data_IF_517447830203
#
_entry.id   IF_517447830203
#
_cell.length_a   1.000
_cell.length_b   1.000
_cell.length_c   1.000
_cell.angle_alpha   90.00
_cell.angle_beta   90.00
_cell.angle_gamma   90.00
#
_symmetry.space_group_name_H-M   'P 1'
#
loop_
_entity.id
_entity.type
_entity.pdbx_description
1 polymer ?
#
# COMPACT_ATOMS: atom_id res chain seq x y z
N UNK A 1 10.95 -37.58 -15.25
CA UNK A 1 10.83 -35.43 -15.70
C UNK A 1 11.50 -35.37 -14.51
N UNK A 2 12.76 -34.00 -15.21
CA UNK A 2 13.59 -33.22 -14.35
C UNK A 2 13.45 -32.79 -12.76
N UNK A 3 13.91 -32.90 -12.21
CA UNK A 3 13.32 -31.89 -10.53
C UNK A 3 14.46 -30.60 -11.06
N UNK A 4 13.18 -29.83 -11.35
CA UNK A 4 13.85 -28.45 -11.45
C UNK A 4 14.70 -27.96 -10.48
N UNK A 5 14.53 -27.91 -9.33
CA UNK A 5 15.05 -28.00 -8.16
C UNK A 5 15.79 -28.53 -7.05
N UNK A 6 16.79 -29.08 -7.19
CA UNK A 6 17.71 -29.96 -6.70
C UNK A 6 18.54 -28.96 -5.30
N UNK A 7 18.86 -29.30 -4.82
CA UNK A 7 19.23 -28.84 -3.08
C UNK A 7 20.18 -27.87 -3.65
N UNK A 8 21.46 -28.06 -4.38
CA UNK A 8 22.46 -27.36 -4.95
C UNK A 8 22.22 -26.53 -6.58
N UNK A 9 21.20 -26.54 -6.86
CA UNK A 9 20.65 -25.41 -7.99
C UNK A 9 21.07 -23.56 -7.40
N UNK A 10 21.64 -23.08 -7.83
CA UNK A 10 21.70 -21.46 -7.86
C UNK A 10 20.86 -20.64 -8.47
N UNK A 11 19.43 -20.37 -7.39
CA UNK A 11 18.90 -19.46 -7.69
C UNK A 11 18.66 -17.80 -7.97
N UNK A 12 19.38 -17.64 -6.85
CA UNK A 12 19.63 -16.03 -7.51
C UNK A 12 21.64 -15.86 -7.35
N UNK A 13 22.10 -15.00 -8.14
CA UNK A 13 23.53 -14.30 -7.83
C UNK A 13 23.49 -12.94 -7.93
N UNK A 14 24.38 -12.12 -6.61
CA UNK A 14 24.65 -10.88 -6.96
C UNK A 14 26.05 -11.04 -6.71
N UNK A 15 26.48 -9.60 -7.36
CA UNK A 15 27.94 -9.27 -7.35
C UNK A 15 28.03 -7.99 -6.99
N UNK A 16 28.63 -8.02 -5.45
CA UNK A 16 28.77 -6.81 -4.60
C UNK A 16 29.65 -5.51 -5.17
N UNK A 17 29.53 -4.43 -4.65
CA UNK A 17 30.66 -3.81 -5.29
C UNK A 17 32.31 -3.80 -4.87
N UNK A 18 32.08 -4.45 -3.28
CA UNK A 18 33.08 -5.02 -2.82
C UNK A 18 34.15 -6.40 -3.73
N UNK A 19 33.48 -6.76 -5.00
CA UNK A 19 33.95 -7.56 -5.84
C UNK A 19 33.23 -9.21 -5.19
N UNK A 20 33.06 -8.90 -4.08
CA UNK A 20 32.44 -10.45 -3.63
C UNK A 20 30.96 -10.85 -4.13
N UNK A 21 31.54 -12.18 -4.90
CA UNK A 21 29.75 -12.89 -5.20
C UNK A 21 29.12 -13.39 -4.50
N UNK A 22 27.64 -13.17 -4.18
CA UNK A 22 26.95 -14.03 -3.22
C UNK A 22 26.05 -14.65 -3.84
N UNK A 23 26.14 -15.92 -3.91
CA UNK A 23 25.23 -16.94 -4.30
C UNK A 23 24.25 -17.59 -3.89
N UNK A 24 22.83 -17.56 -3.51
CA UNK A 24 21.63 -18.15 -2.90
C UNK A 24 21.66 -19.36 -3.92
N UNK A 25 21.69 -20.77 -3.04
CA UNK A 25 20.77 -22.21 -3.12
C UNK A 25 19.34 -22.58 -3.18
N UNK A 26 19.17 -23.34 -3.89
CA UNK A 26 17.49 -23.76 -3.29
C UNK A 26 18.35 -24.81 -1.78
N UNK A 27 18.66 -25.08 -1.31
CA UNK A 27 18.78 -25.41 -0.06
C UNK A 27 18.77 -24.18 1.06
N UNK A 28 19.26 -22.93 0.76
CA UNK A 28 19.51 -22.17 1.48
C UNK A 28 18.15 -21.52 1.69
N UNK A 29 16.70 -21.64 1.08
CA UNK A 29 15.26 -21.59 0.86
C UNK A 29 14.44 -22.24 2.24
N UNK A 30 14.01 -21.89 3.19
CA UNK A 30 13.47 -23.05 4.10
C UNK A 30 11.79 -22.97 3.63
N UNK A 31 11.58 -22.24 2.73
CA UNK A 31 10.21 -22.79 2.40
C UNK A 31 9.95 -22.92 1.03
N UNK A 32 10.57 -23.93 0.73
CA UNK A 32 11.07 -24.22 -0.83
C UNK A 32 9.30 -25.35 -1.60
N UNK A 33 8.78 -25.50 -0.56
CA UNK A 33 7.35 -26.29 -1.15
C UNK A 33 5.79 -25.12 -0.98
N UNK A 34 6.82 -24.06 -1.44
CA UNK A 34 5.70 -23.08 -2.05
C UNK A 34 6.13 -21.89 -2.88
N UNK A 35 7.05 -22.82 -3.33
CA UNK A 35 8.31 -21.60 -4.37
C UNK A 35 7.38 -22.30 -5.65
N UNK A 36 6.90 -23.23 -6.10
CA UNK A 36 6.58 -23.68 -7.06
C UNK A 36 5.01 -22.86 -7.58
N UNK A 37 4.39 -23.22 -6.27
CA UNK A 37 2.90 -22.71 -6.34
C UNK A 37 3.31 -20.95 -6.67
N UNK A 38 4.37 -20.08 -5.77
CA UNK A 38 4.48 -18.87 -6.10
C UNK A 38 4.47 -18.70 -7.60
N UNK A 39 5.85 -19.63 -7.97
CA UNK A 39 5.90 -19.43 -9.62
C UNK A 39 5.27 -19.47 -10.38
N UNK A 40 4.19 -20.21 -10.05
CA UNK A 40 2.74 -20.21 -11.05
C UNK A 40 1.83 -19.66 -10.55
N UNK A 41 1.52 -18.53 -9.83
CA UNK A 41 0.80 -17.76 -9.18
C UNK A 41 1.10 -16.11 -10.18
N UNK A 42 2.71 -16.33 -10.24
CA UNK A 42 3.43 -15.05 -10.31
C UNK A 42 3.12 -15.49 -12.34
N UNK A 43 3.44 -16.39 -12.89
CA UNK A 43 2.79 -16.53 -14.34
C UNK A 43 1.93 -16.48 -14.81
N UNK A 44 0.62 -16.42 -13.60
CA UNK A 44 -1.01 -16.67 -13.68
C UNK A 44 -0.99 -15.03 -13.93
N UNK A 45 -0.73 -14.32 -13.00
CA UNK A 45 -0.68 -12.99 -13.29
C UNK A 45 -1.25 -12.36 -11.42
N UNK A 46 -1.12 -13.38 -10.79
CA UNK A 46 -2.06 -13.13 -9.11
C UNK A 46 -0.83 -11.98 -9.00
N UNK A 47 0.30 -12.06 -9.03
CA UNK A 47 1.80 -10.64 -8.54
C UNK A 47 1.69 -10.51 -9.77
N UNK A 48 1.64 -8.85 -9.50
CA UNK A 48 2.45 -8.36 -10.66
C UNK A 48 4.00 -8.46 -10.19
N UNK A 49 4.59 -8.26 -11.27
CA UNK A 49 5.94 -8.65 -12.12
C UNK A 49 6.59 -6.92 -12.32
N UNK A 50 6.15 -6.16 -11.16
CA UNK A 50 6.05 -4.52 -11.99
C UNK A 50 7.56 -4.68 -12.18
N UNK A 51 8.61 -4.83 -11.44
CA UNK A 51 10.00 -4.73 -11.09
C UNK A 51 10.99 -4.84 -12.32
N UNK A 52 10.91 -5.83 -13.00
CA UNK A 52 11.66 -5.76 -14.63
C UNK A 52 10.97 -5.86 -16.01
N UNK A 53 11.14 -4.81 -16.91
CA UNK A 53 11.39 -5.09 -18.14
C UNK A 53 9.66 -4.54 -18.68
N UNK A 54 9.60 -3.60 -19.67
CA UNK A 54 8.80 -3.31 -20.23
C UNK A 54 8.61 -3.98 -21.16
N UNK A 55 7.22 -4.64 -20.88
CA UNK A 55 6.44 -6.00 -22.04
C UNK A 55 5.94 -5.32 -23.11
N UNK A 56 6.82 -5.13 -24.54
CA UNK A 56 6.53 -4.91 -25.81
C UNK A 56 5.22 -4.73 -25.90
N UNK A 57 4.08 -3.76 -26.04
CA UNK A 57 2.57 -3.90 -25.60
C UNK A 57 2.37 -5.01 -27.20
N UNK A 58 1.53 -5.85 -26.70
CA UNK A 58 0.92 -6.82 -27.55
C UNK A 58 0.38 -6.33 -29.13
N UNK A 59 0.75 -7.27 -30.21
CA UNK A 59 0.29 -6.85 -31.72
C UNK A 59 -0.71 -6.34 -31.78
N UNK A 60 -1.24 -5.36 -32.17
CA UNK A 60 -2.97 -4.33 -32.26
C UNK A 60 -3.93 -5.20 -33.17
N UNK A 61 -4.13 -6.14 -32.71
CA UNK A 61 -5.61 -6.78 -33.05
C UNK A 61 -6.98 -5.72 -33.76
N UNK A 62 -7.09 -5.50 -34.88
CA UNK A 62 -7.92 -4.17 -35.15
C UNK A 62 -8.82 -4.37 -34.33
N UNK A 63 -9.02 -3.52 -33.36
CA UNK A 63 -9.97 -3.06 -32.76
C UNK A 63 -11.41 -2.22 -33.41
N UNK A 64 -12.54 -2.66 -32.98
CA UNK A 64 -14.10 -2.34 -33.41
C UNK A 64 -14.11 -0.78 -33.72
N UNK A 65 -14.39 0.10 -34.54
CA UNK A 65 -14.05 1.41 -34.62
C UNK A 65 -14.76 1.94 -33.05
N UNK A 66 -13.85 3.22 -32.99
CA UNK A 66 -14.46 3.52 -31.41
C UNK A 66 -15.02 5.09 -32.32
N UNK A 67 -15.62 5.51 -31.56
CA UNK A 67 -15.92 6.64 -32.24
C UNK A 67 -14.99 8.03 -32.10
N UNK A 68 -14.93 8.98 -32.64
CA UNK A 68 -14.16 9.98 -33.47
C UNK A 68 -13.65 11.10 -31.91
N UNK A 69 -12.32 10.89 -32.47
CA UNK A 69 -11.09 11.58 -31.87
C UNK A 69 -11.83 12.88 -31.55
N UNK A 70 -12.44 13.59 -29.88
CA UNK A 70 -11.96 14.84 -30.37
C UNK A 70 -10.62 14.91 -28.91
N UNK A 71 -10.03 16.29 -29.17
CA UNK A 71 -8.53 16.50 -29.46
C UNK A 71 -8.47 15.92 -27.76
N UNK A 72 -7.26 15.27 -27.45
CA UNK A 72 -6.73 15.03 -26.23
C UNK A 72 -6.45 16.20 -25.72
N UNK A 73 -7.16 17.52 -25.05
CA UNK A 73 -6.47 18.09 -23.97
C UNK A 73 -5.89 17.15 -22.34
N UNK A 74 -5.07 17.33 -22.23
CA UNK A 74 -4.29 16.48 -21.12
C UNK A 74 -5.27 17.50 -19.83
N UNK A 75 -6.25 17.28 -19.39
CA UNK A 75 -6.80 17.37 -18.19
C UNK A 75 -5.73 16.84 -17.04
N UNK A 76 -5.29 18.18 -16.80
CA UNK A 76 -4.79 18.26 -15.38
C UNK A 76 -5.79 18.02 -14.43
N UNK A 77 -6.84 17.00 -14.25
CA UNK A 77 -7.76 16.60 -13.34
C UNK A 77 -7.28 16.53 -12.10
N UNK A 78 -6.40 16.82 -11.40
CA UNK A 78 -6.32 15.99 -9.93
C UNK A 78 -7.23 14.75 -10.11
N UNK A 79 -7.13 13.47 -9.79
CA UNK A 79 -8.01 12.44 -9.60
C UNK A 79 -8.62 12.95 -8.65
N UNK A 80 -10.51 12.47 -8.61
CA UNK A 80 -10.91 13.07 -7.53
C UNK A 80 -10.69 12.26 -6.31
N UNK A 81 -10.33 13.10 -5.27
CA UNK A 81 -9.48 12.19 -4.23
C UNK A 81 -11.30 11.60 -3.64
N UNK A 82 -11.19 10.47 -2.91
CA UNK A 82 -12.19 10.51 -2.33
C UNK A 82 -12.79 10.88 -0.93
N UNK A 83 -13.46 11.64 -1.33
CA UNK A 83 -14.13 12.46 0.16
C UNK A 83 -15.11 11.90 0.83
N UNK A 84 -14.35 11.13 1.98
CA UNK A 84 -15.69 10.49 2.87
C UNK A 84 -16.18 11.73 3.21
N UNK A 85 -17.66 11.17 3.46
CA UNK A 85 -19.25 11.90 3.70
C UNK A 85 -19.71 11.38 4.86
N UNK A 86 -19.30 10.48 5.47
CA UNK A 86 -20.12 10.12 6.31
C UNK A 86 -19.79 10.46 7.64
N UNK A 87 -20.36 10.65 8.42
CA UNK A 87 -20.57 11.27 10.38
C UNK A 87 -19.97 9.83 11.04
N UNK A 88 -18.80 10.93 11.77
CA UNK A 88 -18.60 10.14 12.92
C UNK A 88 -19.71 10.30 14.09
N UNK A 89 -20.03 9.08 14.90
CA UNK A 89 -20.81 8.97 16.10
C UNK A 89 -20.10 8.21 17.17
N UNK A 90 -18.91 7.59 16.63
CA UNK A 90 -18.05 7.74 17.96
C UNK A 90 -16.87 7.58 17.76
N UNK A 91 -15.66 7.84 18.71
CA UNK A 91 -14.67 7.88 18.51
C UNK A 91 -13.84 7.73 19.45
N UNK A 92 -12.75 6.18 19.61
CA UNK A 92 -11.69 6.01 20.52
C UNK A 92 -10.26 6.66 19.82
N UNK A 93 -9.52 7.25 20.79
CA UNK A 93 -8.24 7.76 20.79
C UNK A 93 -7.40 6.78 21.39
N UNK A 94 -6.50 6.05 21.19
CA UNK A 94 -5.35 5.32 21.95
C UNK A 94 -4.17 6.19 22.01
N UNK A 95 -2.87 6.50 22.70
CA UNK A 95 -1.41 6.72 22.52
C UNK A 95 -1.10 6.11 23.59
N UNK A 96 0.23 5.45 23.12
CA UNK A 96 1.14 4.69 23.77
C UNK A 96 2.22 4.75 23.32
N UNK A 97 3.46 4.95 23.93
CA UNK A 97 4.99 5.14 23.90
C UNK A 97 5.76 3.85 23.66
N UNK A 98 6.13 3.82 22.35
CA UNK A 98 6.95 2.90 21.24
C UNK A 98 8.50 3.53 21.49
N UNK A 99 8.97 2.32 21.90
CA UNK A 99 10.57 2.01 22.00
C UNK A 99 11.64 2.13 20.89
N UNK A 100 10.97 2.01 20.08
CA UNK A 100 11.76 1.91 18.43
C UNK A 100 11.05 2.94 17.64
N UNK A 101 12.34 3.92 17.19
CA UNK A 101 12.37 5.15 16.68
C UNK A 101 10.90 6.04 15.85
N UNK A 102 9.90 5.92 17.07
CA UNK A 102 8.89 7.19 17.27
C UNK A 102 8.20 7.08 18.23
N UNK A 103 8.15 8.22 19.32
CA UNK A 103 8.40 8.55 20.13
C UNK A 103 6.89 8.11 20.89
N UNK A 104 5.70 7.78 19.84
CA UNK A 104 4.33 7.53 20.32
C UNK A 104 3.57 7.20 18.87
N UNK A 105 2.94 5.32 19.45
CA UNK A 105 1.87 4.73 18.68
C UNK A 105 0.82 5.40 18.77
N UNK A 106 0.06 5.81 17.96
CA UNK A 106 -1.41 6.42 17.81
C UNK A 106 -2.55 5.56 17.39
N UNK A 107 -3.43 4.84 18.08
CA UNK A 107 -4.42 4.24 17.18
C UNK A 107 -5.78 4.95 17.08
N UNK A 108 -6.60 5.34 16.32
CA UNK A 108 -7.90 6.23 16.07
C UNK A 108 -8.84 4.70 15.59
N UNK A 109 -9.88 4.71 16.43
CA UNK A 109 -10.94 3.73 16.35
C UNK A 109 -12.06 5.02 15.73
N UNK A 110 -12.89 4.54 14.60
CA UNK A 110 -14.49 5.43 14.34
C UNK A 110 -15.12 4.96 14.32
N UNK A 111 -16.74 5.26 14.40
CA UNK A 111 -17.92 4.39 14.47
C UNK A 111 -18.27 5.47 13.51
N UNK A 112 -18.73 4.94 11.98
CA UNK A 112 -19.55 5.73 11.10
C UNK A 112 -21.26 5.88 11.59
N UNK A 113 -22.29 6.54 10.97
CA UNK A 113 -23.24 6.77 10.85
C UNK A 113 -24.20 5.26 10.15
N UNK A 114 -23.08 5.28 8.80
CA UNK A 114 -24.05 3.94 8.45
C UNK A 114 -23.37 2.60 8.66
N UNK A 115 -22.86 2.44 10.26
CA UNK A 115 -22.79 1.64 11.58
C UNK A 115 -21.01 0.50 10.63
N UNK A 116 -20.18 0.81 9.77
CA UNK A 116 -18.98 1.05 9.50
C UNK A 116 -18.26 1.57 10.51
N UNK A 117 -17.29 0.47 10.64
CA UNK A 117 -15.65 1.06 11.87
C UNK A 117 -14.55 1.26 10.95
N UNK A 118 -13.74 1.94 11.09
CA UNK A 118 -12.40 2.34 10.85
C UNK A 118 -11.16 2.67 12.22
N UNK A 119 -10.39 1.87 11.45
CA UNK A 119 -9.33 2.17 12.93
C UNK A 119 -7.81 2.34 11.83
N UNK A 120 -7.38 3.43 12.11
CA UNK A 120 -6.05 3.52 12.02
C UNK A 120 -4.87 3.43 12.67
N UNK A 121 -3.78 2.69 12.74
CA UNK A 121 -2.64 2.86 13.67
C UNK A 121 -1.07 3.43 12.84
N UNK A 122 -0.93 4.32 13.23
CA UNK A 122 0.09 5.09 12.77
C UNK A 122 1.37 5.34 13.83
N UNK A 123 2.70 5.43 13.99
CA UNK A 123 3.35 6.92 14.68
C UNK A 123 3.36 7.93 14.52
N UNK A 124 3.79 8.26 14.88
CA UNK A 124 3.33 9.57 15.60
C UNK A 124 4.82 10.22 16.22
N UNK A 125 5.10 11.33 15.89
CA UNK A 125 6.14 12.14 17.14
C UNK A 125 5.67 13.37 18.13
N UNK A 126 6.01 13.52 18.71
CA UNK A 126 5.40 14.68 19.80
C UNK A 126 5.31 16.14 19.46
N UNK A 127 6.42 16.18 18.27
CA UNK A 127 6.36 17.61 18.16
C UNK A 127 5.40 17.69 16.69
N UNK A 128 4.72 16.70 16.47
CA UNK A 128 3.17 16.70 15.18
C UNK A 128 2.71 17.85 15.46
N UNK A 129 2.00 18.45 14.85
CA UNK A 129 1.10 19.42 14.78
C UNK A 129 -0.30 18.62 14.31
N UNK A 130 -1.05 18.64 15.76
CA UNK A 130 -2.30 17.63 15.76
C UNK A 130 -3.59 18.36 14.86
N UNK A 131 -3.33 19.78 14.48
CA UNK A 131 -4.15 20.42 12.85
C UNK A 131 -3.87 19.46 11.91
N UNK A 132 -2.67 19.11 11.40
CA UNK A 132 -2.15 19.03 10.10
C UNK A 132 -2.09 16.98 9.87
N UNK A 133 -2.31 16.95 11.47
CA UNK A 133 -3.11 15.49 11.36
C UNK A 133 -4.18 15.52 11.10
N UNK A 134 -5.26 16.03 11.51
CA UNK A 134 -6.22 16.20 11.43
C UNK A 134 -6.66 16.11 9.57
N UNK A 135 -6.11 17.17 9.12
CA UNK A 135 -6.36 17.46 7.75
C UNK A 135 -5.89 16.43 7.38
N UNK A 136 -4.89 15.40 7.64
CA UNK A 136 -4.03 14.60 6.90
C UNK A 136 -5.30 13.48 6.61
N UNK A 137 -5.95 13.18 7.78
CA UNK A 137 -7.24 12.29 7.91
C UNK A 137 -8.01 12.62 7.10
N UNK A 138 -8.40 13.80 6.25
CA UNK A 138 -9.53 14.28 5.26
C UNK A 138 -9.14 14.29 4.27
N UNK A 139 -7.46 14.59 4.45
CA UNK A 139 -7.03 14.59 2.84
C UNK A 139 -7.34 12.89 2.33
N UNK A 140 -6.80 11.58 3.31
CA UNK A 140 -6.90 10.34 2.58
C UNK A 140 -8.33 9.87 3.19
N UNK A 141 -9.24 10.90 3.07
CA UNK A 141 -10.76 10.31 2.99
C UNK A 141 -10.69 9.12 4.18
N UNK A 142 -10.47 9.31 5.36
CA UNK A 142 -10.59 8.24 6.69
C UNK A 142 -11.57 9.22 7.34
N UNK A 143 -11.11 10.59 7.52
CA UNK A 143 -13.12 11.54 8.11
C UNK A 143 -13.28 12.55 7.22
N UNK A 144 -14.61 12.94 7.47
CA UNK A 144 -15.14 14.16 6.54
C UNK A 144 -14.71 15.28 6.99
N UNK A 145 -14.37 16.27 6.33
CA UNK A 145 -13.92 17.72 6.45
C UNK A 145 -14.85 18.30 8.01
N UNK A 146 -16.13 17.77 7.73
CA UNK A 146 -16.73 18.86 8.80
C UNK A 146 -16.91 18.25 10.38
N UNK A 147 -15.85 16.99 10.11
CA UNK A 147 -15.64 16.10 11.56
C UNK A 147 -14.37 16.56 11.82
N UNK A 148 -13.64 17.29 11.37
CA UNK A 148 -12.44 17.96 12.21
C UNK A 148 -12.68 18.91 13.46
N UNK A 149 -13.34 19.23 13.70
CA UNK A 149 -14.10 20.01 15.12
C UNK A 149 -14.51 19.16 15.67
N UNK A 150 -14.38 17.91 15.63
CA UNK A 150 -15.33 16.88 16.49
C UNK A 150 -14.27 16.00 17.33
N UNK A 151 -13.06 16.48 16.60
CA UNK A 151 -11.33 15.47 17.27
C UNK A 151 -10.95 16.90 18.19
N UNK A 152 -11.23 17.96 17.95
CA UNK A 152 -10.65 18.85 19.08
C UNK A 152 -11.94 18.74 20.08
N UNK A 153 -12.66 18.92 19.99
CA UNK A 153 -13.92 18.88 21.04
C UNK A 153 -13.69 18.19 22.59
N UNK A 154 -13.18 16.62 21.77
CA UNK A 154 -13.07 15.97 22.83
C UNK A 154 -11.90 15.81 23.82
N UNK A 155 -10.98 16.84 23.38
CA UNK A 155 -10.05 17.55 24.52
C UNK A 155 -10.61 18.44 25.81
N UNK A 156 -11.44 18.72 25.73
CA UNK A 156 -12.13 19.35 26.91
C UNK A 156 -13.36 19.40 27.48
N UNK A 157 -14.14 18.09 28.05
CA UNK A 157 -14.77 17.69 28.83
C UNK A 157 -13.92 16.86 30.33
#
# INVERSE_FOLDING_TARGET
MQRWYGPDVIVAEMKRRSGECVQMKMANITVTEKLEKFVEDVKNGIYPLTAFGTKQPPPSRSRAISPEVTESVKSVTPEPTDVETRKIVNMMCDVKSKEESCDLLLTIVLRMDDKMNRQLTSCISPGDNPKVLAQELVHYGFINEVSVYFLFKYRYT
#
